data_IF_112803049028
#
_entry.id   IF_112803049028
#
_cell.length_a   1.000
_cell.length_b   1.000
_cell.length_c   1.000
_cell.angle_alpha   90.00
_cell.angle_beta   90.00
_cell.angle_gamma   90.00
#
_symmetry.space_group_name_H-M   'P 1'
#
loop_
_entity.id
_entity.type
_entity.pdbx_description
1 polymer ?
#
# COMPACT_ATOMS: atom_id res chain seq x y z
N UNK A 1 13.27 21.58 -9.44
CA UNK A 1 13.32 21.39 -8.27
C UNK A 1 13.60 20.52 -7.63
N UNK A 2 13.98 20.22 -6.72
CA UNK A 2 15.43 19.24 -6.61
C UNK A 2 15.04 17.21 -6.43
N UNK A 3 15.99 16.71 -6.94
CA UNK A 3 16.33 15.73 -7.19
C UNK A 3 16.52 14.82 -5.79
N UNK A 4 15.37 14.78 -5.28
CA UNK A 4 15.12 12.94 -4.79
C UNK A 4 13.58 12.83 -4.81
N UNK A 5 12.29 12.47 -4.91
CA UNK A 5 11.18 12.45 -4.56
C UNK A 5 11.01 11.16 -4.52
N UNK A 6 11.73 10.53 -4.11
CA UNK A 6 11.83 9.17 -3.54
C UNK A 6 11.22 9.07 -1.83
N UNK A 7 10.06 8.09 -2.43
CA UNK A 7 9.60 7.74 -0.49
C UNK A 7 9.88 6.24 -0.44
N UNK A 8 9.62 5.64 0.57
CA UNK A 8 9.37 4.20 0.96
C UNK A 8 7.84 3.63 1.05
N UNK A 9 7.85 2.71 0.89
CA UNK A 9 6.54 2.09 0.80
C UNK A 9 6.53 0.31 1.25
N UNK A 10 6.22 0.46 1.87
CA UNK A 10 5.37 -1.15 2.61
C UNK A 10 4.76 -1.83 1.28
N UNK A 11 5.12 -2.67 1.03
CA UNK A 11 4.01 -3.78 0.14
C UNK A 11 4.50 -5.57 0.81
N UNK A 12 3.18 -5.88 0.89
CA UNK A 12 3.27 -7.41 0.95
C UNK A 12 3.59 -8.02 -0.40
N UNK A 13 4.46 -8.40 -0.66
CA UNK A 13 4.86 -9.18 -1.57
C UNK A 13 4.31 -10.64 -2.31
N UNK A 14 4.28 -11.08 -1.03
CA UNK A 14 3.48 -12.73 -0.82
C UNK A 14 2.85 -13.01 0.22
N UNK A 15 1.82 -13.58 0.37
CA UNK A 15 1.29 -13.71 1.95
C UNK A 15 2.64 -14.07 2.64
N UNK A 16 2.10 -13.90 4.45
CA UNK A 16 3.24 -13.33 5.36
C UNK A 16 5.08 -13.13 4.92
N UNK A 17 4.86 -12.16 3.89
CA UNK A 17 5.89 -11.61 3.17
C UNK A 17 5.73 -10.19 2.86
N UNK A 18 6.45 -9.24 3.53
CA UNK A 18 6.51 -7.53 3.72
C UNK A 18 7.79 -7.35 3.28
N UNK A 19 8.07 -6.26 2.27
CA UNK A 19 9.37 -5.42 2.06
C UNK A 19 9.20 -4.01 2.10
N UNK A 20 9.73 -3.56 2.42
CA UNK A 20 9.94 -1.86 2.25
C UNK A 20 10.80 -1.76 1.32
N UNK A 21 10.22 -0.70 -0.37
CA UNK A 21 10.70 -0.12 -1.56
C UNK A 21 10.39 0.79 -1.77
N UNK A 22 11.41 1.43 -2.77
CA UNK A 22 11.73 3.14 -2.27
C UNK A 22 11.15 2.96 -3.67
N UNK A 23 10.12 3.53 -3.78
CA UNK A 23 9.25 4.61 -4.28
C UNK A 23 9.29 6.00 -5.17
N UNK A 24 9.06 6.39 -6.56
CA UNK A 24 9.54 7.44 -7.26
C UNK A 24 8.04 7.99 -6.53
N UNK A 25 7.62 9.22 -6.08
CA UNK A 25 6.57 9.70 -6.09
C UNK A 25 6.18 10.74 -7.20
N UNK A 26 5.21 10.79 -7.11
CA UNK A 26 4.63 11.38 -8.70
C UNK A 26 4.23 12.94 -7.89
N UNK A 27 4.41 14.35 -8.89
CA UNK A 27 3.95 15.76 -8.41
C UNK A 27 2.22 15.29 -8.38
N UNK A 28 1.60 15.92 -7.34
CA UNK A 28 0.75 16.02 -7.21
C UNK A 28 -0.34 16.26 -8.17
N UNK A 29 -1.96 16.15 -8.77
CA UNK A 29 -2.61 16.99 -9.57
C UNK A 29 -2.82 18.55 -9.22
N UNK A 30 -4.07 18.70 -9.61
CA UNK A 30 -4.83 20.36 -9.03
C UNK A 30 -5.37 19.90 -7.97
N UNK A 31 -6.25 18.43 -7.92
CA UNK A 31 -6.81 18.65 -6.95
C UNK A 31 -6.25 17.22 -5.53
N UNK A 32 -5.17 17.31 -5.90
CA UNK A 32 -4.58 16.36 -4.57
C UNK A 32 -3.39 17.07 -3.91
N UNK A 33 -2.98 16.31 -2.87
CA UNK A 33 -2.22 17.28 -1.89
C UNK A 33 -1.38 16.50 -1.36
N UNK A 34 0.22 17.23 -1.62
CA UNK A 34 1.28 15.99 -0.89
C UNK A 34 1.56 15.66 0.35
N UNK A 35 1.45 14.78 1.17
CA UNK A 35 1.50 14.21 2.45
C UNK A 35 2.45 13.63 2.82
N UNK A 36 3.55 14.44 4.23
CA UNK A 36 4.18 13.62 4.74
C UNK A 36 4.23 12.70 6.09
N UNK A 37 3.70 11.40 5.27
CA UNK A 37 3.14 10.67 6.70
C UNK A 37 4.28 10.13 7.91
N UNK A 38 4.13 10.56 8.92
CA UNK A 38 5.07 10.77 10.09
C UNK A 38 5.01 9.24 10.62
N UNK A 39 3.69 8.47 11.12
CA UNK A 39 3.51 7.12 11.44
C UNK A 39 2.25 6.83 10.64
N UNK A 40 2.07 5.52 11.11
CA UNK A 40 0.98 4.46 10.37
C UNK A 40 0.49 3.72 11.19
N UNK A 41 -0.92 3.79 11.74
CA UNK A 41 -1.46 2.48 12.03
C UNK A 41 -1.44 1.05 11.71
N UNK A 42 -1.48 -0.06 12.05
CA UNK A 42 -1.78 -1.46 11.28
C UNK A 42 -2.99 -1.76 11.83
N UNK A 43 -4.09 -2.12 11.36
CA UNK A 43 -5.39 -2.77 11.62
C UNK A 43 -5.18 -4.38 11.31
N UNK A 44 -5.55 -4.58 12.59
CA UNK A 44 -5.62 -6.18 12.74
C UNK A 44 -6.71 -7.01 12.18
N UNK A 45 -7.44 -6.33 11.45
CA UNK A 45 -8.80 -6.93 10.63
C UNK A 45 -7.92 -7.07 9.19
N UNK A 46 -8.66 -6.23 8.13
CA UNK A 46 -8.20 -6.42 7.04
C UNK A 46 -7.10 -6.47 6.61
N UNK A 47 -6.43 -5.95 7.31
CA UNK A 47 -4.59 -5.66 6.63
C UNK A 47 -3.78 -7.18 6.86
N UNK A 48 -4.44 -7.54 8.34
CA UNK A 48 -4.43 -8.75 8.30
C UNK A 48 -4.18 -10.26 7.65
N UNK A 49 -5.74 -10.23 7.40
CA UNK A 49 -6.11 -10.58 6.33
C UNK A 49 -5.30 -11.04 4.77
N UNK A 50 -5.34 -9.62 4.56
CA UNK A 50 -4.31 -9.55 3.38
C UNK A 50 -2.63 -9.64 3.42
N UNK A 51 -2.24 -9.95 4.17
CA UNK A 51 -0.84 -10.07 4.76
C UNK A 51 -0.55 -11.40 4.80
N UNK A 52 -1.64 -12.24 5.38
CA UNK A 52 -1.80 -13.59 5.64
C UNK A 52 -2.15 -13.79 4.27
N UNK A 53 -2.43 -13.93 3.27
CA UNK A 53 -3.38 -13.74 1.97
C UNK A 53 -4.72 -14.70 2.50
N UNK A 54 -5.54 -14.48 2.91
CA UNK A 54 -6.62 -15.10 3.76
C UNK A 54 -7.67 -14.11 3.50
N UNK A 55 -7.65 -13.48 2.31
CA UNK A 55 -8.99 -12.81 1.68
C UNK A 55 -9.51 -14.00 0.40
N UNK A 56 -10.57 -14.10 0.19
CA UNK A 56 -11.28 -15.10 -0.49
C UNK A 56 -10.87 -14.70 -1.89
N UNK A 57 -10.58 -15.41 -3.18
CA UNK A 57 -10.52 -14.96 -4.51
C UNK A 57 -12.37 -14.12 -5.41
N UNK A 58 -12.95 -14.74 -4.78
CA UNK A 58 -14.39 -13.95 -5.22
C UNK A 58 -14.25 -12.22 -4.68
N UNK A 59 -13.61 -12.08 -3.40
CA UNK A 59 -13.44 -10.86 -2.72
C UNK A 59 -12.83 -10.08 -2.99
N UNK A 60 -11.62 -10.79 -4.14
CA UNK A 60 -10.44 -9.56 -4.49
C UNK A 60 -10.87 -8.38 -5.14
N UNK A 61 -12.44 -8.30 -5.81
CA UNK A 61 -12.84 -7.07 -6.33
C UNK A 61 -13.60 -6.21 -5.25
N UNK A 62 -14.43 -6.79 -4.01
CA UNK A 62 -15.24 -5.93 -3.66
C UNK A 62 -14.28 -5.53 -2.21
N UNK A 63 -12.65 -6.31 -1.88
CA UNK A 63 -12.01 -5.60 -1.26
C UNK A 63 -10.74 -4.83 -1.88
N UNK A 64 -10.85 -4.62 -3.01
CA UNK A 64 -9.70 -3.53 -3.49
C UNK A 64 -9.84 -2.43 -2.91
N UNK A 65 -8.93 -1.72 -2.64
CA UNK A 65 -8.69 -0.43 -2.23
C UNK A 65 -9.14 0.83 -3.39
N UNK A 66 -9.99 2.03 -3.53
CA UNK A 66 -9.75 2.57 -4.60
C UNK A 66 -8.53 3.17 -5.10
N UNK A 67 -7.27 3.58 -4.51
CA UNK A 67 -5.82 3.72 -4.91
C UNK A 67 -5.13 2.38 -5.10
N UNK A 68 -5.46 1.57 -4.63
CA UNK A 68 -4.67 0.22 -4.69
C UNK A 68 -3.83 0.49 -5.67
N UNK A 69 -2.63 0.19 -4.87
CA UNK A 69 -1.11 -0.11 -6.19
C UNK A 69 -1.43 -1.87 -5.94
N UNK A 70 -0.72 -2.46 -7.05
CA UNK A 70 -0.89 -4.03 -6.79
C UNK A 70 -1.99 -4.93 -6.78
N UNK A 71 -2.04 -6.41 -6.95
CA UNK A 71 -3.67 -6.89 -6.91
C UNK A 71 -3.31 -8.45 -5.42
N UNK A 72 -4.36 -8.34 -5.04
CA UNK A 72 -4.17 -9.95 -4.11
C UNK A 72 -3.69 -11.32 -5.02
N UNK A 73 -3.12 -12.21 -4.27
CA UNK A 73 -2.34 -12.32 -3.13
C UNK A 73 -1.11 -11.01 -3.07
N UNK A 74 -0.75 -10.82 -3.47
CA UNK A 74 0.83 -10.01 -3.89
C UNK A 74 1.49 -10.23 -5.01
N UNK A 75 1.76 -8.81 -5.46
CA UNK A 75 2.44 -8.24 -4.51
C UNK A 75 1.44 -7.20 -4.32
N UNK A 76 1.38 -6.22 -3.40
CA UNK A 76 0.44 -5.07 -3.28
C UNK A 76 0.44 -4.17 -2.58
N UNK A 77 0.30 -2.99 -2.25
CA UNK A 77 0.09 -1.87 -1.03
C UNK A 77 -1.52 -2.12 -0.70
N UNK A 78 -1.53 -1.94 0.71
CA UNK A 78 -3.27 -2.33 1.28
C UNK A 78 -3.43 -1.47 2.44
N UNK A 79 -4.27 -0.85 2.48
CA UNK A 79 -4.58 -0.05 4.04
C UNK A 79 -3.76 1.04 4.37
N UNK A 80 -3.88 1.25 5.68
CA UNK A 80 -3.19 2.46 5.92
C UNK A 80 -1.34 2.46 6.35
N UNK A 81 -0.62 1.10 5.59
CA UNK A 81 0.59 0.99 5.89
C UNK A 81 1.55 1.29 5.11
N UNK A 82 1.78 2.76 5.03
CA UNK A 82 2.00 3.85 3.98
C UNK A 82 3.60 4.48 5.05
N UNK A 83 4.17 3.54 5.72
CA UNK A 83 5.51 4.39 6.22
C UNK A 83 6.54 2.81 6.40
#
# INVERSE_FOLDING_TARGET
MTDNNLARAYWVQEPGKGQIVATQLVDPGPDEVMVKALFSGISRGSESLVFMGNVPPSEYQTMRAPFQEGNFPGPVKYGYANV
#
